data_IF_708311242312
#
_entry.id   IF_708311242312
#
_cell.length_a   1.000
_cell.length_b   1.000
_cell.length_c   1.000
_cell.angle_alpha   90.00
_cell.angle_beta   90.00
_cell.angle_gamma   90.00
#
_symmetry.space_group_name_H-M   'P 1'
#
loop_
_entity.id
_entity.type
_entity.pdbx_description
1 polymer ?
#
# COMPACT_ATOMS: atom_id res chain seq x y z
N UNK A 1 -20.32 10.93 -8.88
CA UNK A 1 -19.36 11.38 -7.56
C UNK A 1 -17.74 10.71 -7.79
N UNK A 2 -17.09 11.45 -8.35
CA UNK A 2 -15.90 10.99 -8.40
C UNK A 2 -15.22 11.72 -7.62
N UNK A 3 -14.95 10.59 -5.99
CA UNK A 3 -13.71 11.11 -5.65
C UNK A 3 -12.30 9.97 -6.01
N UNK A 4 -11.37 10.74 -6.60
CA UNK A 4 -10.50 10.13 -7.05
C UNK A 4 -9.04 10.05 -6.67
N UNK A 5 -8.48 9.80 -5.64
CA UNK A 5 -7.59 9.80 -5.10
C UNK A 5 -7.62 8.88 -3.75
N UNK A 6 -7.26 7.73 -3.85
CA UNK A 6 -8.16 6.84 -2.66
C UNK A 6 -6.34 5.69 -2.71
N UNK A 7 -5.32 6.19 -3.23
CA UNK A 7 -4.10 5.32 -3.19
C UNK A 7 -3.05 6.23 -2.43
N UNK A 8 -2.73 5.58 -1.35
CA UNK A 8 -1.24 6.01 -0.45
C UNK A 8 -0.01 4.82 -0.93
N UNK A 9 0.93 5.30 -0.69
CA UNK A 9 2.36 4.74 -0.70
C UNK A 9 3.32 4.96 0.90
N UNK A 10 3.14 3.88 1.30
CA UNK A 10 3.98 3.42 2.70
C UNK A 10 5.34 4.14 2.24
N UNK A 11 5.61 4.71 3.24
CA UNK A 11 6.77 5.63 3.44
C UNK A 11 8.28 5.24 4.02
N UNK A 12 7.62 4.33 5.09
CA UNK A 12 8.31 3.20 5.92
C UNK A 12 7.36 2.01 6.29
N UNK A 13 8.08 0.97 6.36
CA UNK A 13 7.32 -0.18 7.94
C UNK A 13 6.54 0.38 8.88
N UNK A 14 5.58 -0.52 8.46
CA UNK A 14 4.46 -0.43 10.13
C UNK A 14 3.71 -1.76 9.57
N UNK A 15 4.79 -2.49 10.88
CA UNK A 15 4.28 -4.20 11.10
C UNK A 15 3.19 -3.93 12.68
N UNK A 16 2.38 -4.82 12.54
CA UNK A 16 1.39 -4.38 14.05
C UNK A 16 1.05 -6.19 14.11
N UNK A 17 0.59 -6.04 15.38
CA UNK A 17 0.32 -7.69 15.87
C UNK A 17 -1.76 -7.40 15.87
N UNK A 18 -2.22 -6.13 16.03
CA UNK A 18 -3.29 -6.12 15.96
C UNK A 18 -4.21 -6.20 14.76
N UNK A 19 -5.36 -7.07 15.17
CA UNK A 19 -5.78 -7.09 13.67
C UNK A 19 -6.52 -6.12 13.22
N UNK A 20 -7.06 -5.46 13.90
CA UNK A 20 -7.59 -4.20 13.24
C UNK A 20 -6.79 -2.81 12.52
N UNK A 21 -5.20 -2.79 12.99
CA UNK A 21 -4.24 -2.39 12.64
C UNK A 21 -4.05 -2.56 10.67
N UNK A 22 -3.36 -2.31 9.74
CA UNK A 22 -3.39 -3.01 8.59
C UNK A 22 -1.06 -2.72 9.01
N UNK A 23 -1.15 -4.03 8.42
CA UNK A 23 0.33 -3.82 8.48
C UNK A 23 1.00 -4.03 7.00
N UNK A 24 1.64 -3.37 6.96
CA UNK A 24 2.38 -3.16 5.23
C UNK A 24 3.89 -2.78 5.59
N UNK A 25 4.74 -2.50 3.99
CA UNK A 25 6.44 -2.47 4.60
C UNK A 25 6.72 -0.99 3.76
N UNK A 26 7.37 -0.52 4.02
CA UNK A 26 7.74 0.75 2.77
C UNK A 26 7.95 0.51 1.38
N UNK A 27 7.26 1.20 0.58
CA UNK A 27 6.94 1.00 -0.77
C UNK A 27 6.16 0.41 -1.22
N UNK A 28 5.42 -0.02 -0.65
CA UNK A 28 3.84 -1.08 -0.60
C UNK A 28 2.73 0.13 -1.04
N UNK A 29 2.02 -0.01 -1.86
CA UNK A 29 0.52 0.63 -2.38
C UNK A 29 -0.56 0.27 -1.54
N UNK A 30 -1.07 0.87 -0.85
CA UNK A 30 -1.97 0.68 0.05
C UNK A 30 -3.74 1.31 -0.64
N UNK A 31 -4.54 0.56 -0.82
CA UNK A 31 -5.73 1.07 -1.85
C UNK A 31 -6.72 1.72 -0.56
N UNK A 32 -6.77 2.99 -0.17
CA UNK A 32 -7.60 3.48 0.55
C UNK A 32 -9.52 3.57 0.82
N UNK A 33 -10.13 2.78 1.55
CA UNK A 33 -11.03 2.19 1.39
C UNK A 33 -12.22 3.36 2.03
N UNK A 34 -11.65 3.60 2.99
CA UNK A 34 -12.51 4.32 4.00
C UNK A 34 -11.44 5.16 4.53
N UNK A 35 -11.71 6.82 4.68
CA UNK A 35 -11.38 7.86 4.82
C UNK A 35 -12.46 8.24 6.50
N UNK A 36 -12.25 7.57 7.25
CA UNK A 36 -13.31 7.08 8.20
C UNK A 36 -13.15 8.47 9.54
N UNK A 37 -13.94 9.40 8.96
CA UNK A 37 -14.25 10.83 9.31
C UNK A 37 -14.23 10.39 11.30
N UNK A 38 -14.53 9.50 11.45
CA UNK A 38 -14.27 8.59 13.50
C UNK A 38 -13.01 8.65 13.84
N UNK A 39 -12.33 8.02 12.69
CA UNK A 39 -10.66 7.81 13.56
C UNK A 39 -10.23 8.92 14.17
N UNK A 40 -9.96 9.59 14.93
CA UNK A 40 -9.36 10.59 15.24
C UNK A 40 -8.00 11.58 13.64
N UNK A 41 -7.64 12.40 13.94
CA UNK A 41 -7.61 13.64 13.12
C UNK A 41 -6.20 12.97 12.49
N UNK A 42 -5.72 11.77 11.68
CA UNK A 42 -4.83 11.03 11.04
C UNK A 42 -5.03 9.76 11.23
N UNK A 43 -5.86 9.05 11.13
CA UNK A 43 -5.76 7.42 10.66
C UNK A 43 -6.85 7.10 9.35
N UNK A 44 -6.57 6.47 8.64
CA UNK A 44 -7.11 5.61 7.32
C UNK A 44 -7.21 4.50 7.27
N UNK A 45 -8.51 4.30 6.59
CA UNK A 45 -8.61 2.43 6.26
C UNK A 45 -8.64 2.13 5.15
N UNK A 46 -7.91 0.90 4.93
CA UNK A 46 -7.18 0.62 3.49
C UNK A 46 -6.96 -0.81 3.27
N UNK A 47 -6.81 -1.19 2.84
CA UNK A 47 -6.75 -2.73 1.83
C UNK A 47 -5.53 -3.20 0.97
N UNK A 48 -4.60 -4.01 1.65
CA UNK A 48 -3.32 -4.55 1.17
C UNK A 48 -3.05 -5.39 0.52
N UNK A 49 -2.84 -6.09 -0.58
CA UNK A 49 -2.96 -7.65 -0.46
C UNK A 49 -3.62 -8.83 0.10
N UNK A 50 -4.71 -8.60 -0.15
CA UNK A 50 -6.04 -9.11 0.48
C UNK A 50 -6.15 -8.88 2.43
N UNK A 51 -5.16 -8.01 3.07
CA UNK A 51 -5.62 -7.59 4.40
C UNK A 51 -5.92 -6.17 4.44
N UNK A 52 -7.53 -5.78 5.40
CA UNK A 52 -7.78 -4.75 5.65
C UNK A 52 -7.59 -4.26 6.90
N UNK A 53 -7.69 -2.93 7.29
CA UNK A 53 -6.94 -2.31 8.46
C UNK A 53 -6.94 -0.95 8.69
N UNK A 54 -6.91 -0.50 9.54
CA UNK A 54 -6.85 0.94 10.21
C UNK A 54 -5.03 1.57 10.26
N UNK A 55 -4.68 2.90 10.06
CA UNK A 55 -3.18 2.71 9.77
C UNK A 55 -3.53 4.41 9.84
N UNK A 56 -2.15 4.86 10.49
CA UNK A 56 -1.54 6.63 10.96
C UNK A 56 -1.36 7.25 9.10
N UNK A 57 -1.62 7.66 8.91
CA UNK A 57 -1.54 8.59 7.39
C UNK A 57 -0.37 8.88 7.93
N UNK A 58 0.66 8.86 8.78
CA UNK A 58 2.49 9.39 8.92
C UNK A 58 3.16 8.68 8.55
N UNK A 59 2.34 7.53 7.97
CA UNK A 59 3.22 6.12 7.57
C UNK A 59 3.10 6.07 6.47
N UNK A 60 2.34 7.04 5.32
CA UNK A 60 1.96 6.91 4.09
C UNK A 60 1.74 8.30 3.54
N UNK A 61 2.09 8.05 2.15
CA UNK A 61 1.94 9.57 1.23
C UNK A 61 0.74 9.69 0.52
N UNK A 62 -0.13 10.18 0.17
CA UNK A 62 -1.16 10.21 -1.05
C UNK A 62 -0.20 10.32 -2.39
N UNK A 63 -0.35 9.24 -3.29
CA UNK A 63 -0.35 9.01 -4.76
C UNK A 63 -1.24 9.15 -5.80
N UNK A 64 -1.34 9.53 -6.53
CA UNK A 64 -2.38 9.44 -7.80
C UNK A 64 -1.95 8.40 -8.04
N UNK A 65 -3.79 7.90 -8.59
CA UNK A 65 -3.72 6.62 -9.28
C UNK A 65 -2.99 6.24 -10.35
N UNK A 66 -2.22 7.30 -11.45
CA UNK A 66 -1.11 6.87 -12.05
C UNK A 66 0.20 6.56 -11.49
N UNK A 67 0.79 6.85 -10.62
CA UNK A 67 1.85 6.45 -9.37
C UNK A 67 1.26 5.60 -9.12
N UNK A 68 -0.07 5.34 -8.12
CA UNK A 68 0.13 3.89 -7.36
C UNK A 68 0.11 2.48 -8.62
N UNK A 69 -0.57 2.97 -10.13
CA UNK A 69 -0.03 1.97 -11.37
C UNK A 69 1.22 1.85 -11.49
N UNK A 70 1.83 2.80 -11.60
CA UNK A 70 3.41 2.91 -12.26
C UNK A 70 4.07 2.27 -11.34
N UNK A 71 3.99 2.65 -9.81
CA UNK A 71 4.42 1.98 -8.78
C UNK A 71 4.55 0.57 -8.58
N UNK A 72 3.06 0.03 -8.79
CA UNK A 72 2.86 -1.72 -8.63
C UNK A 72 3.66 -2.40 -10.08
N UNK A 73 3.29 -2.05 -10.58
CA UNK A 73 4.12 -2.23 -11.81
C UNK A 73 5.74 -2.26 -11.97
N UNK A 74 5.89 -1.56 -11.50
CA UNK A 74 7.80 -1.59 -11.30
C UNK A 74 8.03 -2.67 -10.28
N UNK A 75 7.03 -2.58 -9.54
CA UNK A 75 7.55 -4.02 -8.62
C UNK A 75 7.23 -4.92 -8.85
N UNK A 76 6.26 -5.37 -9.66
CA UNK A 76 6.01 -6.97 -10.53
C UNK A 76 7.32 -6.97 -11.86
N UNK A 77 7.66 -6.53 -12.15
CA UNK A 77 8.42 -6.28 -13.26
C UNK A 77 9.98 -6.13 -12.66
N UNK A 78 10.18 -5.52 -11.35
CA UNK A 78 11.58 -5.90 -10.75
C UNK A 78 11.60 -7.28 -10.21
N UNK A 79 9.95 -7.71 -9.85
CA UNK A 79 10.55 -9.12 -9.26
C UNK A 79 10.32 -10.81 -10.20
N UNK A 80 9.18 -9.86 -11.36
CA UNK A 80 9.39 -10.81 -12.64
C UNK A 80 10.69 -11.06 -12.71
N UNK A 81 11.76 -9.77 -13.08
CA UNK A 81 13.28 -10.24 -14.01
C UNK A 81 14.20 -10.54 -12.43
N UNK A 82 14.04 -10.31 -11.41
CA UNK A 82 14.55 -11.47 -10.44
C UNK A 82 14.59 -12.67 -10.63
N UNK A 83 12.98 -13.47 -10.92
CA UNK A 83 12.74 -14.85 -10.93
C UNK A 83 13.42 -15.05 -12.16
N UNK A 84 13.27 -14.33 -13.74
CA UNK A 84 14.04 -14.93 -14.83
C UNK A 84 15.01 -15.08 -14.38
N UNK A 85 16.16 -14.45 -13.78
CA UNK A 85 17.71 -14.24 -13.62
C UNK A 85 18.09 -15.23 -12.65
N UNK A 86 17.29 -15.79 -12.30
CA UNK A 86 17.44 -16.94 -11.15
C UNK A 86 16.60 -18.39 -11.61
N UNK A 87 15.86 -18.40 -12.12
CA UNK A 87 15.47 -19.49 -12.98
C UNK A 87 16.41 -20.02 -14.25
N UNK A 88 17.22 -19.80 -14.72
CA UNK A 88 18.31 -19.79 -15.76
C UNK A 88 19.43 -20.27 -15.11
N UNK A 89 19.84 -21.68 -14.50
CA UNK A 89 20.51 -22.91 -15.11
C UNK A 89 20.15 -24.13 -13.86
N UNK A 90 20.28 -24.95 -15.19
CA UNK A 90 19.92 -26.71 -14.64
C UNK A 90 20.19 -27.36 -16.05
#
# INVERSE_FOLDING_TARGET
MNSSQDFVRAVSDYITREPTLLSFRKGDVIRVVHKNTYLEKGWLHGVINGHSGIFPKEYVEPVSKAEAIRLSSMQSERVKRYQELNNGHG
#
